data_IF_685574340946
#
_entry.id   IF_685574340946
#
_cell.length_a   1.000
_cell.length_b   1.000
_cell.length_c   1.000
_cell.angle_alpha   90.00
_cell.angle_beta   90.00
_cell.angle_gamma   90.00
#
_symmetry.space_group_name_H-M   'P 1'
#
loop_
_entity.id
_entity.type
_entity.pdbx_description
1 polymer ?
#
# COMPACT_ATOMS: atom_id res chain seq x y z
N UNK A 1 10.24 35.38 11.21
CA UNK A 1 10.10 35.28 12.90
C UNK A 1 8.90 34.24 13.32
N UNK A 2 9.63 32.64 13.59
CA UNK A 2 8.68 32.09 14.35
C UNK A 2 7.67 32.59 15.49
N UNK A 3 5.68 32.92 15.00
CA UNK A 3 5.45 32.86 16.22
C UNK A 3 5.72 32.03 17.19
N UNK A 4 6.08 32.65 18.49
CA UNK A 4 6.53 32.14 19.54
C UNK A 4 5.32 31.56 20.20
N UNK A 5 4.97 29.76 20.35
CA UNK A 5 4.32 29.13 20.91
C UNK A 5 3.89 29.83 22.45
N UNK A 6 2.60 30.10 22.76
CA UNK A 6 2.39 30.83 23.87
C UNK A 6 2.68 29.90 25.25
N UNK A 7 3.64 29.97 25.75
CA UNK A 7 4.24 29.05 27.04
C UNK A 7 3.08 28.88 27.91
N UNK A 8 1.82 28.50 27.41
CA UNK A 8 0.53 27.61 28.11
C UNK A 8 -0.23 26.25 27.00
N UNK A 9 0.63 26.93 25.85
CA UNK A 9 0.29 25.06 24.92
C UNK A 9 1.50 24.42 25.15
N UNK A 10 2.58 24.74 25.93
CA UNK A 10 3.62 23.45 25.82
C UNK A 10 3.69 22.69 27.53
N UNK A 11 3.25 21.38 27.14
CA UNK A 11 3.71 20.02 28.27
C UNK A 11 4.45 19.86 28.61
N UNK A 12 4.80 19.65 29.77
CA UNK A 12 6.38 19.01 30.13
C UNK A 12 6.33 17.93 29.93
N UNK A 13 7.66 17.62 29.30
CA UNK A 13 8.20 16.18 28.54
C UNK A 13 7.63 15.27 29.64
N UNK A 14 8.14 15.68 30.87
CA UNK A 14 7.66 15.06 32.43
C UNK A 14 7.28 15.88 33.24
N UNK A 15 6.37 15.31 34.13
CA UNK A 15 5.37 14.22 33.76
C UNK A 15 4.54 14.03 32.70
N UNK A 16 4.02 15.21 32.11
CA UNK A 16 3.07 14.96 31.32
C UNK A 16 3.18 13.90 29.94
N UNK A 17 3.81 14.09 29.09
CA UNK A 17 4.17 12.73 28.27
C UNK A 17 4.62 11.41 28.44
N UNK A 18 5.62 11.48 29.39
CA UNK A 18 6.56 10.01 29.68
C UNK A 18 5.39 9.37 30.69
N UNK A 19 3.96 9.91 31.40
CA UNK A 19 3.03 9.31 31.70
C UNK A 19 2.20 8.72 30.82
N UNK A 20 2.02 9.06 29.63
CA UNK A 20 0.76 8.52 28.39
C UNK A 20 1.47 8.15 27.67
N UNK A 21 2.73 7.75 27.35
CA UNK A 21 3.32 7.29 26.98
C UNK A 21 4.06 5.68 27.48
N UNK A 22 4.38 5.96 28.60
CA UNK A 22 4.44 4.39 29.59
C UNK A 22 3.01 3.79 29.68
N UNK A 23 1.56 4.53 29.70
CA UNK A 23 0.13 3.82 29.70
C UNK A 23 0.54 3.38 28.29
N UNK A 24 0.40 3.84 27.24
CA UNK A 24 0.24 3.40 25.62
C UNK A 24 1.44 2.11 25.87
N UNK A 25 2.34 2.61 26.43
CA UNK A 25 3.38 1.29 26.34
C UNK A 25 2.99 -0.29 27.21
N UNK A 26 2.61 -0.11 28.16
CA UNK A 26 1.94 -0.77 28.93
C UNK A 26 0.37 -1.42 28.59
N UNK A 27 -0.33 -0.95 27.64
CA UNK A 27 -1.53 -1.23 27.36
C UNK A 27 -0.90 -2.11 25.91
N UNK A 28 -0.09 -1.74 24.93
CA UNK A 28 0.43 -2.29 24.02
C UNK A 28 1.20 -3.73 24.40
N UNK A 29 1.94 -3.45 25.42
CA UNK A 29 2.82 -5.08 25.88
C UNK A 29 1.82 -5.71 26.74
N UNK A 30 0.91 -5.58 27.29
CA UNK A 30 -0.26 -6.51 27.44
C UNK A 30 -1.23 -7.28 26.49
N UNK A 31 -1.21 -6.27 25.52
CA UNK A 31 -2.43 -6.37 24.52
C UNK A 31 -1.72 -7.42 23.43
N UNK A 32 -0.45 -7.00 23.13
CA UNK A 32 0.84 -8.45 22.24
C UNK A 32 0.61 -9.67 22.76
N UNK A 33 0.80 -9.13 24.39
CA UNK A 33 1.09 -10.77 25.80
C UNK A 33 -0.06 -11.64 25.39
N UNK A 34 -0.93 -10.71 25.39
CA UNK A 34 -2.57 -11.67 25.16
C UNK A 34 -2.81 -12.19 24.05
N UNK A 35 -2.97 -11.27 23.03
CA UNK A 35 -3.17 -12.08 21.31
C UNK A 35 -1.75 -13.30 20.89
N UNK A 36 -0.49 -13.17 21.85
CA UNK A 36 0.22 -14.28 21.71
C UNK A 36 0.03 -15.71 22.53
N UNK A 37 -0.67 -14.93 23.13
CA UNK A 37 -1.18 -16.10 24.37
C UNK A 37 -2.32 -16.82 23.97
N UNK A 38 -3.43 -16.26 22.85
CA UNK A 38 -4.33 -16.54 22.49
C UNK A 38 -4.51 -16.88 21.07
N UNK A 39 -3.43 -16.40 19.87
CA UNK A 39 -3.80 -16.62 18.79
C UNK A 39 -2.11 -17.62 18.44
N UNK A 40 -2.12 -18.80 18.27
CA UNK A 40 -1.09 -19.61 17.72
C UNK A 40 -0.73 -19.09 16.41
N UNK A 41 0.80 -19.25 16.38
CA UNK A 41 1.41 -18.45 15.03
C UNK A 41 1.05 -19.96 14.40
N UNK A 42 1.04 -19.68 12.71
CA UNK A 42 1.06 -20.70 11.47
C UNK A 42 2.24 -20.86 11.36
N UNK A 43 3.39 -21.94 12.21
CA UNK A 43 4.39 -22.39 11.82
C UNK A 43 4.49 -23.47 10.52
N UNK A 44 5.40 -23.59 9.86
CA UNK A 44 5.84 -24.52 8.90
C UNK A 44 6.37 -25.52 9.23
N UNK A 45 6.54 -26.68 8.66
CA UNK A 45 7.43 -27.70 8.63
C UNK A 45 9.15 -26.90 8.60
N UNK A 46 9.61 -27.68 9.12
CA UNK A 46 11.64 -27.16 9.12
C UNK A 46 12.12 -27.07 8.12
N UNK A 47 12.19 -26.21 7.41
CA UNK A 47 13.65 -26.48 6.12
C UNK A 47 13.73 -26.91 5.24
N UNK A 48 13.20 -27.53 4.64
CA UNK A 48 13.66 -28.92 3.58
C UNK A 48 14.14 -28.53 2.19
N UNK A 49 15.41 -28.69 1.50
CA UNK A 49 15.78 -28.07 0.27
C UNK A 49 15.20 -29.12 -0.87
N UNK A 50 14.51 -29.97 -0.68
CA UNK A 50 13.45 -30.30 -1.73
C UNK A 50 12.80 -30.77 -2.06
N UNK A 51 11.72 -29.37 -0.96
CA UNK A 51 10.31 -29.18 -0.88
C UNK A 51 9.94 -27.59 -0.66
N UNK A 52 9.26 -27.44 -2.15
CA UNK A 52 9.16 -26.06 -1.89
C UNK A 52 7.66 -25.71 -1.38
N UNK A 53 7.70 -24.73 -0.51
CA UNK A 53 5.95 -24.83 -0.35
C UNK A 53 4.93 -23.87 -1.15
N UNK A 54 4.30 -24.54 -1.44
CA UNK A 54 2.58 -24.13 -2.02
C UNK A 54 1.27 -23.74 -1.31
N UNK A 55 1.24 -22.54 -1.23
CA UNK A 55 2.25 -21.26 -1.99
C UNK A 55 3.14 -20.69 -0.98
N UNK A 56 4.33 -20.43 -1.59
CA UNK A 56 4.96 -19.31 -0.56
C UNK A 56 4.88 -18.22 -0.75
N UNK A 57 4.13 -17.90 0.59
CA UNK A 57 3.79 -16.39 1.13
C UNK A 57 4.81 -15.62 1.99
N UNK A 58 5.25 -14.19 1.66
CA UNK A 58 5.80 -13.80 2.53
C UNK A 58 4.75 -13.28 3.93
N UNK A 59 5.61 -12.79 4.87
CA UNK A 59 5.01 -11.93 6.08
C UNK A 59 4.09 -10.92 5.38
N UNK A 60 3.26 -10.77 6.66
CA UNK A 60 2.24 -9.80 5.69
C UNK A 60 2.78 -8.15 5.27
N UNK A 61 3.34 -7.89 6.47
CA UNK A 61 3.79 -6.59 5.74
C UNK A 61 4.87 -6.60 4.78
N UNK A 62 5.00 -7.45 3.91
CA UNK A 62 5.48 -7.85 2.45
C UNK A 62 4.84 -8.71 1.61
N UNK A 63 3.72 -8.49 2.04
CA UNK A 63 2.88 -9.36 0.93
C UNK A 63 1.98 -7.97 0.23
N UNK A 64 2.24 -6.88 0.62
CA UNK A 64 1.58 -5.62 -0.91
C UNK A 64 2.95 -6.00 -2.02
N UNK A 65 3.97 -6.26 -1.42
CA UNK A 65 5.11 -6.57 -2.63
C UNK A 65 5.03 -7.68 -3.47
N UNK A 66 4.62 -8.23 -2.91
CA UNK A 66 4.84 -9.90 -3.34
C UNK A 66 3.55 -10.07 -4.25
N UNK A 67 1.99 -9.69 -3.84
CA UNK A 67 1.39 -9.03 -4.75
C UNK A 67 1.53 -8.41 -6.15
N UNK A 68 2.10 -7.25 -5.85
CA UNK A 68 2.86 -6.12 -6.77
C UNK A 68 3.67 -7.68 -7.97
N UNK A 69 4.36 -8.20 -7.57
CA UNK A 69 5.66 -9.43 -8.07
C UNK A 69 4.87 -10.42 -9.25
N UNK A 70 3.15 -10.75 -9.12
CA UNK A 70 2.37 -11.15 -9.97
C UNK A 70 2.17 -10.36 -11.00
N UNK A 71 2.03 -9.02 -11.29
CA UNK A 71 1.97 -7.97 -12.36
C UNK A 71 2.43 -7.18 -12.88
N UNK A 72 3.75 -7.61 -12.83
CA UNK A 72 4.37 -6.70 -13.18
C UNK A 72 6.04 -7.55 -12.84
N UNK A 73 7.09 -6.70 -13.61
CA UNK A 73 8.81 -7.70 -13.55
C UNK A 73 8.82 -7.20 -12.15
N UNK A 74 10.00 -8.44 -12.03
CA UNK A 74 10.12 -8.20 -10.78
C UNK A 74 11.02 -7.50 -9.90
N UNK A 75 12.05 -6.95 -11.11
CA UNK A 75 12.81 -5.67 -10.78
C UNK A 75 12.05 -4.29 -10.34
N UNK A 76 11.50 -4.17 -11.21
CA UNK A 76 9.98 -3.29 -10.72
C UNK A 76 9.33 -2.86 -9.95
N UNK A 77 8.86 -4.13 -9.57
CA UNK A 77 7.94 -4.64 -8.53
C UNK A 77 8.54 -4.48 -6.99
N UNK A 78 10.09 -5.05 -7.12
CA UNK A 78 10.68 -5.19 -5.25
C UNK A 78 11.60 -4.37 -5.39
N UNK A 79 12.04 -2.99 -6.47
CA UNK A 79 13.60 -2.17 -6.23
C UNK A 79 12.92 -1.16 -6.88
N UNK A 80 12.75 -0.77 -7.76
CA UNK A 80 12.38 0.46 -8.46
C UNK A 80 11.09 1.02 -7.94
N UNK A 81 10.06 0.57 -7.79
CA UNK A 81 8.39 1.02 -7.43
C UNK A 81 8.94 1.59 -5.86
N UNK A 82 9.33 0.86 -4.99
CA UNK A 82 9.79 1.68 -3.66
C UNK A 82 10.60 1.84 -3.19
N UNK A 83 11.64 2.22 -4.50
CA UNK A 83 12.65 2.89 -4.00
C UNK A 83 12.43 4.60 -4.73
N UNK A 84 11.62 4.54 -5.85
CA UNK A 84 10.71 5.95 -6.21
C UNK A 84 9.83 6.33 -5.06
N UNK A 85 8.78 5.81 -4.57
CA UNK A 85 7.67 6.15 -3.37
C UNK A 85 9.07 6.53 -1.93
N UNK A 86 9.59 6.01 -2.01
CA UNK A 86 10.75 6.44 -0.34
C UNK A 86 10.83 7.91 -0.93
N UNK A 87 11.92 7.86 -2.27
CA UNK A 87 12.52 9.05 -2.52
C UNK A 87 11.27 9.93 -2.59
N UNK A 88 9.78 9.87 -3.27
CA UNK A 88 8.85 10.91 -3.33
C UNK A 88 8.58 11.30 -1.75
N UNK A 89 8.55 10.41 -0.91
CA UNK A 89 7.96 10.94 0.76
C UNK A 89 9.06 11.73 1.09
N UNK A 90 10.56 11.42 0.85
CA UNK A 90 11.66 12.17 1.39
C UNK A 90 11.65 14.12 0.39
N UNK A 91 10.27 13.76 -0.72
CA UNK A 91 10.74 15.40 -1.41
C UNK A 91 9.34 15.62 -0.73
N UNK A 92 8.82 15.35 0.01
CA UNK A 92 7.45 16.10 0.65
C UNK A 92 7.93 17.68 1.35
N UNK A 93 8.81 17.32 2.34
CA UNK A 93 8.76 18.85 3.06
C UNK A 93 9.91 19.58 2.42
N UNK A 94 10.39 19.27 0.78
CA UNK A 94 10.57 20.44 0.01
C UNK A 94 9.31 21.05 -0.76
N UNK A 95 8.91 20.06 -1.17
CA UNK A 95 7.62 20.58 -2.07
C UNK A 95 6.68 21.65 -1.46
N UNK A 96 5.91 21.00 -0.18
CA UNK A 96 4.87 21.62 0.47
C UNK A 96 5.72 21.92 1.97
N UNK A 97 6.09 23.64 1.48
CA UNK A 97 6.98 24.45 2.79
C UNK A 97 5.82 25.42 3.80
N UNK A 98 4.63 24.92 3.36
CA UNK A 98 4.22 25.96 4.04
C UNK A 98 3.95 25.20 5.45
N UNK A 99 3.42 26.21 6.50
CA UNK A 99 3.41 25.73 8.12
C UNK A 99 1.54 25.94 8.58
N UNK A 100 0.98 26.00 7.66
CA UNK A 100 -0.76 26.30 8.20
C UNK A 100 -0.80 24.94 8.52
N UNK A 101 -2.13 24.81 9.47
CA UNK A 101 -2.18 23.46 10.10
C UNK A 101 -1.70 22.51 10.20
N UNK A 102 -0.07 22.48 10.99
CA UNK A 102 0.83 21.71 10.97
C UNK A 102 0.37 21.32 12.33
N UNK A 103 0.46 19.75 12.69
CA UNK A 103 0.10 19.01 13.68
C UNK A 103 -1.66 18.95 13.64
N UNK A 104 -2.41 19.69 12.84
CA UNK A 104 -3.99 18.98 12.58
C UNK A 104 -3.74 18.08 11.35
N UNK A 105 -5.04 16.98 11.76
CA UNK A 105 -5.10 16.00 11.07
C UNK A 105 -5.86 16.57 9.57
N UNK A 106 -5.08 15.96 8.77
CA UNK A 106 -5.62 16.50 6.87
C UNK A 106 -6.19 18.35 6.60
N UNK A 107 -5.49 18.73 8.04
CA UNK A 107 -4.92 19.85 7.69
C UNK A 107 -6.39 21.21 7.05
N UNK A 108 -7.42 20.75 6.51
CA UNK A 108 -9.05 21.31 6.52
C UNK A 108 -9.54 20.43 5.66
N UNK A 109 -10.71 20.92 6.04
CA UNK A 109 -11.86 20.39 5.39
C UNK A 109 -11.77 19.42 4.39
N UNK A 110 -11.47 20.31 3.32
CA UNK A 110 -10.87 20.06 1.61
C UNK A 110 -10.03 18.60 1.53
N UNK A 111 -9.51 18.75 2.68
CA UNK A 111 -7.87 17.52 3.08
C UNK A 111 -8.95 15.97 3.29
N UNK A 112 -9.56 16.26 4.41
CA UNK A 112 -10.65 15.33 5.02
C UNK A 112 -11.01 14.56 3.79
N UNK A 113 -12.14 15.37 3.10
CA UNK A 113 -13.22 14.83 1.75
C UNK A 113 -12.08 14.31 0.85
N UNK A 114 -10.88 15.08 1.08
CA UNK A 114 -9.69 14.51 -0.74
C UNK A 114 -9.20 12.77 -0.19
N UNK A 115 -9.18 12.97 1.37
CA UNK A 115 -8.86 11.72 1.67
C UNK A 115 -9.65 10.72 1.76
N UNK A 116 -10.85 11.01 1.92
CA UNK A 116 -11.74 9.70 1.73
C UNK A 116 -12.04 9.35 0.38
N UNK A 117 -11.89 10.41 -0.67
CA UNK A 117 -12.06 10.13 -1.91
C UNK A 117 -11.11 9.45 -2.33
N UNK A 118 -10.05 9.74 -1.82
CA UNK A 118 -8.37 9.13 -2.36
C UNK A 118 -8.52 7.38 -1.60
N UNK A 119 -8.68 7.27 -0.84
CA UNK A 119 -8.94 6.34 -0.04
C UNK A 119 -10.26 5.03 -0.66
N UNK A 120 -11.34 5.61 -1.40
CA UNK A 120 -12.49 4.93 -2.00
C UNK A 120 -12.02 5.01 -3.47
N UNK A 121 -11.20 5.70 -4.04
CA UNK A 121 -9.95 5.77 -5.98
C UNK A 121 -9.10 4.60 -5.17
N UNK A 122 -8.18 4.86 -4.18
CA UNK A 122 -7.39 3.56 -4.47
C UNK A 122 -7.59 2.47 -4.25
N UNK A 123 -9.19 1.99 -3.34
CA UNK A 123 -9.14 1.03 -3.05
C UNK A 123 -10.25 0.30 -4.22
N UNK A 124 -10.53 1.27 -4.70
CA UNK A 124 -11.91 0.32 -6.09
C UNK A 124 -11.07 0.10 -7.27
N UNK A 125 -10.09 0.83 -7.90
CA UNK A 125 -9.21 0.73 -8.65
C UNK A 125 -7.97 -0.33 -8.20
N UNK A 126 -7.43 -0.66 -7.03
CA UNK A 126 -6.89 -1.50 -7.09
C UNK A 126 -7.48 -2.81 -7.10
N UNK A 127 -8.75 -3.26 -6.68
CA UNK A 127 -9.34 -4.55 -6.58
C UNK A 127 -9.59 -4.81 -8.23
N UNK A 128 -10.70 -3.55 -8.77
CA UNK A 128 -10.62 -3.43 -10.07
C UNK A 128 -9.08 -3.79 -11.23
N UNK A 129 -8.11 -3.51 -10.92
CA UNK A 129 -7.06 -3.46 -11.66
C UNK A 129 -6.43 -5.33 -11.39
N UNK A 130 -6.60 -5.57 -10.38
CA UNK A 130 -7.08 -7.27 -9.82
C UNK A 130 -7.33 -7.76 -10.93
N UNK A 131 -8.58 -7.63 -10.89
CA UNK A 131 -9.89 -8.30 -11.21
C UNK A 131 -9.16 -8.08 -13.16
N UNK A 132 -8.99 -7.51 -13.45
CA UNK A 132 -8.57 -7.42 -14.68
C UNK A 132 -7.53 -7.54 -15.53
N UNK A 133 -6.59 -7.60 -14.36
CA UNK A 133 -5.47 -8.82 -14.72
C UNK A 133 -5.71 -10.02 -14.91
N UNK A 134 -6.40 -10.54 -13.82
CA UNK A 134 -6.66 -12.12 -13.89
C UNK A 134 -7.56 -12.26 -15.16
N UNK A 135 -8.88 -11.59 -15.47
CA UNK A 135 -9.73 -11.82 -16.72
C UNK A 135 -8.51 -11.23 -18.00
N UNK A 136 -7.86 -10.41 -18.16
CA UNK A 136 -6.98 -10.59 -19.23
C UNK A 136 -6.13 -11.56 -19.21
N UNK A 137 -5.09 -12.02 -18.36
CA UNK A 137 -4.25 -13.37 -18.37
C UNK A 137 -5.49 -13.91 -18.47
N UNK A 138 -6.28 -15.02 -18.12
CA UNK A 138 -7.17 -15.62 -18.88
C UNK A 138 -7.76 -15.99 -19.80
N UNK A 139 -7.57 -14.07 -20.74
CA UNK A 139 -7.72 -14.23 -22.22
C UNK A 139 -6.95 -15.20 -22.94
N UNK A 140 -5.57 -14.94 -22.48
CA UNK A 140 -4.62 -15.06 -23.12
C UNK A 140 -3.71 -13.63 -23.45
N UNK A 141 -4.32 -12.56 -22.92
CA UNK A 141 -3.21 -11.50 -23.49
C UNK A 141 -1.67 -11.58 -23.22
N UNK A 142 -1.34 -12.39 -22.68
CA UNK A 142 0.00 -12.57 -22.34
C UNK A 142 0.44 -13.37 -23.71
N UNK A 143 0.45 -14.28 -23.88
CA UNK A 143 0.89 -15.28 -24.77
C UNK A 143 0.43 -14.14 -26.41
N UNK A 144 -0.78 -13.70 -26.59
CA UNK A 144 -1.12 -12.91 -27.15
C UNK A 144 -0.11 -11.53 -27.60
N UNK A 145 0.52 -10.60 -26.96
CA UNK A 145 1.46 -10.18 -26.32
C UNK A 145 2.82 -10.58 -26.90
N UNK A 146 2.96 -11.98 -26.23
CA UNK A 146 4.35 -12.39 -27.23
C UNK A 146 4.38 -13.08 -28.60
N UNK A 147 3.28 -13.42 -29.30
CA UNK A 147 3.11 -13.44 -30.82
C UNK A 147 3.38 -11.93 -31.26
N UNK A 148 2.12 -11.11 -30.72
CA UNK A 148 2.29 -10.18 -32.50
C UNK A 148 2.46 -8.40 -31.81
N UNK A 149 2.92 -8.60 -30.45
CA UNK A 149 3.74 -7.68 -30.11
C UNK A 149 5.01 -7.28 -30.04
N UNK A 150 5.57 -5.78 -30.44
CA UNK A 150 6.99 -6.01 -30.43
C UNK A 150 8.04 -5.83 -28.98
N UNK A 151 8.60 -6.75 -28.34
CA UNK A 151 9.62 -7.21 -27.31
C UNK A 151 8.13 -8.00 -26.71
N UNK A 152 7.47 -8.24 -26.61
CA UNK A 152 6.61 -9.47 -25.99
C UNK A 152 5.88 -9.16 -25.09
N UNK A 153 5.99 -10.41 -23.97
CA UNK A 153 5.74 -10.12 -22.65
C UNK A 153 6.26 -8.84 -22.15
N UNK A 154 7.96 -9.15 -22.08
CA UNK A 154 8.69 -8.23 -21.50
C UNK A 154 7.99 -6.87 -21.42
N UNK A 155 7.66 -6.39 -23.02
CA UNK A 155 8.17 -4.83 -22.51
C UNK A 155 6.64 -4.41 -22.23
N UNK A 156 5.73 -5.29 -22.48
CA UNK A 156 4.31 -5.03 -22.69
C UNK A 156 3.41 -5.22 -21.15
N UNK A 157 3.00 -6.35 -21.03
CA UNK A 157 3.00 -7.05 -19.75
C UNK A 157 4.00 -6.43 -18.31
N UNK A 158 4.88 -6.60 -18.48
CA UNK A 158 5.39 -6.93 -17.10
C UNK A 158 6.28 -5.26 -17.05
N UNK A 159 6.10 -4.10 -18.02
CA UNK A 159 6.91 -2.98 -18.10
C UNK A 159 5.75 -2.05 -18.19
N UNK A 160 5.61 -1.93 -19.67
CA UNK A 160 5.03 -0.54 -19.83
C UNK A 160 3.27 -0.32 -19.67
N UNK A 161 2.85 -1.12 -19.32
CA UNK A 161 0.91 -1.60 -18.89
C UNK A 161 1.07 -0.85 -17.22
N UNK A 162 2.09 -1.85 -16.48
CA UNK A 162 2.01 -1.61 -14.94
C UNK A 162 2.77 -0.04 -14.90
N UNK A 163 3.45 0.04 -15.56
CA UNK A 163 4.51 1.84 -15.33
C UNK A 163 3.20 3.55 -16.12
N UNK A 164 2.53 2.22 -17.19
CA UNK A 164 1.53 3.12 -16.89
C UNK A 164 0.16 3.61 -16.97
N UNK A 165 -0.07 2.17 -15.77
CA UNK A 165 -1.04 2.18 -14.74
C UNK A 165 -0.69 3.51 -13.80
N UNK A 166 -0.01 3.05 -13.54
CA UNK A 166 1.12 3.64 -11.85
C UNK A 166 0.68 5.15 -11.93
N UNK A 167 1.41 5.78 -13.35
CA UNK A 167 1.68 7.36 -13.83
C UNK A 167 0.37 7.61 -13.92
N UNK A 168 -0.53 6.95 -14.95
CA UNK A 168 -1.65 7.42 -15.26
C UNK A 168 -2.83 7.65 -14.43
N UNK A 169 -3.00 6.84 -13.52
CA UNK A 169 -3.95 6.99 -12.33
C UNK A 169 -3.55 7.77 -11.24
N UNK A 170 -1.92 7.63 -11.27
CA UNK A 170 -1.85 9.00 -9.96
C UNK A 170 -1.83 10.08 -10.69
N UNK A 171 -1.71 10.20 -11.57
CA UNK A 171 -1.77 11.67 -12.86
C UNK A 171 -3.36 12.26 -12.52
N UNK A 172 -4.24 10.88 -12.76
CA UNK A 172 -5.50 11.22 -12.98
C UNK A 172 -6.03 11.38 -11.67
N UNK A 173 -5.97 11.37 -10.79
CA UNK A 173 -5.81 11.33 -9.47
C UNK A 173 -5.45 12.90 -8.67
N UNK A 174 -4.89 13.40 -8.72
CA UNK A 174 -3.87 14.32 -8.84
C UNK A 174 -4.67 15.48 -9.78
N UNK A 175 -4.84 14.98 -10.59
CA UNK A 175 -5.76 16.12 -11.61
C UNK A 175 -7.13 16.42 -10.98
N UNK A 176 -8.15 15.06 -10.52
CA UNK A 176 -9.33 14.97 -10.38
C UNK A 176 -9.16 16.00 -8.74
N UNK A 177 -8.00 16.43 -8.04
CA UNK A 177 -7.85 16.90 -6.92
C UNK A 177 -7.98 17.97 -6.92
N UNK A 178 -7.21 18.94 -8.00
CA UNK A 178 -7.26 19.70 -8.22
C UNK A 178 -8.20 20.84 -9.21
N UNK A 179 -8.90 19.99 -10.04
CA UNK A 179 -9.95 20.14 -11.06
C UNK A 179 -11.68 19.96 -10.25
N UNK A 180 -11.57 19.07 -9.46
CA UNK A 180 -12.91 19.08 -8.96
C UNK A 180 -13.02 19.52 -7.34
N UNK A 181 -11.53 19.42 -6.47
CA UNK A 181 -11.55 20.15 -5.24
C UNK A 181 -11.18 21.18 -5.16
N UNK A 182 -10.27 22.00 -6.04
CA UNK A 182 -9.52 22.85 -5.93
C UNK A 182 -8.37 22.98 -5.20
N UNK A 183 -7.49 21.74 -4.92
CA UNK A 183 -6.81 21.06 -3.99
C UNK A 183 -5.51 22.12 -3.92
N UNK A 184 -5.38 22.50 -2.79
CA UNK A 184 -3.55 22.94 -2.41
C UNK A 184 -2.78 22.00 -2.83
N UNK A 185 -1.61 21.98 -2.67
CA UNK A 185 -0.38 21.29 -3.17
C UNK A 185 -0.28 20.09 -1.74
N UNK A 186 -0.69 20.80 -0.51
CA UNK A 186 -0.38 19.96 0.69
C UNK A 186 -1.64 18.91 0.75
N UNK A 187 -3.15 19.05 0.37
CA UNK A 187 -4.08 18.09 -0.14
C UNK A 187 -4.08 17.22 -0.88
N UNK A 188 -3.16 17.86 -2.04
CA UNK A 188 -2.39 16.31 -3.55
C UNK A 188 -1.74 15.48 -2.63
N UNK A 189 -0.73 16.23 -1.63
CA UNK A 189 0.14 15.36 -1.11
C UNK A 189 -0.75 13.77 -0.03
N UNK A 190 -1.70 14.52 0.88
CA UNK A 190 -2.44 14.10 1.51
C UNK A 190 -3.27 12.17 1.02
N UNK A 191 -3.56 13.44 -0.50
CA UNK A 191 -4.83 12.40 -1.42
C UNK A 191 -3.69 11.33 -2.75
N UNK A 192 -2.41 11.60 -2.41
CA UNK A 192 -1.38 10.75 -2.97
C UNK A 192 -1.05 9.87 -2.05
N UNK A 193 -0.67 9.70 -1.06
CA UNK A 193 -0.56 9.45 0.13
C UNK A 193 -1.52 8.40 0.91
N UNK A 194 -2.77 8.92 0.79
CA UNK A 194 -3.95 7.85 1.41
C UNK A 194 -4.18 7.05 0.27
N UNK A 195 -4.23 7.58 -0.98
CA UNK A 195 -4.60 6.42 -2.21
C UNK A 195 -3.52 4.87 -1.89
N UNK A 196 -2.31 5.27 -2.14
CA UNK A 196 -1.19 4.52 -2.01
C UNK A 196 -1.30 3.56 -0.81
N UNK A 197 -1.51 4.27 0.28
CA UNK A 197 -1.99 3.24 1.68
C UNK A 197 -2.86 2.68 1.42
N UNK A 198 -4.39 2.84 1.01
CA UNK A 198 -4.86 2.03 0.73
C UNK A 198 -4.84 0.97 -0.58
N UNK A 199 -4.22 1.83 -1.40
CA UNK A 199 -3.25 0.08 -2.49
C UNK A 199 -2.81 -0.66 -2.11
N UNK A 200 -1.98 -0.48 -0.63
CA UNK A 200 -0.73 -0.96 -0.24
C UNK A 200 -1.47 -1.98 0.98
N UNK A 201 -2.88 -1.89 1.79
CA UNK A 201 -3.69 -2.36 2.35
C UNK A 201 -4.51 -3.23 1.73
N UNK A 202 -4.96 -3.09 0.32
CA UNK A 202 -5.81 -3.73 -0.53
C UNK A 202 -5.27 -5.21 -0.98
N UNK A 203 -3.60 -5.14 -1.84
CA UNK A 203 -2.99 -5.94 -2.20
C UNK A 203 -2.22 -6.52 -0.67
N UNK A 204 -2.18 -6.25 0.23
CA UNK A 204 -1.97 -7.15 1.32
C UNK A 204 -2.84 -8.00 1.91
N UNK A 205 -4.02 -7.56 1.99
CA UNK A 205 -5.48 -8.13 1.70
C UNK A 205 -5.46 -9.17 0.99
N UNK A 206 -5.13 -9.12 -0.27
CA UNK A 206 -5.78 -9.64 -1.49
C UNK A 206 -4.55 -10.88 -1.17
N UNK A 207 -3.23 -10.81 -0.87
CA UNK A 207 -2.30 -11.82 -0.69
C UNK A 207 -2.49 -12.84 0.50
N UNK A 208 -2.92 -12.02 1.66
CA UNK A 208 -3.15 -12.85 2.74
C UNK A 208 -4.89 -13.62 2.37
N UNK A 209 -5.65 -13.13 2.25
CA UNK A 209 -6.65 -14.30 2.10
C UNK A 209 -7.19 -14.13 0.76
N UNK A 210 -6.34 -13.61 -0.50
CA UNK A 210 -7.40 -14.39 -1.50
C UNK A 210 -6.53 -15.09 -2.68
N UNK A 211 -5.25 -15.48 -2.61
CA UNK A 211 -4.10 -16.08 -3.05
C UNK A 211 -3.97 -17.26 -2.34
N UNK A 212 -4.44 -18.15 -2.97
CA UNK A 212 -4.05 -19.73 -2.89
C UNK A 212 -2.66 -20.70 -3.79
N UNK A 213 -3.28 -22.03 -3.98
CA UNK A 213 -1.93 -22.69 -4.62
C UNK A 213 -1.94 -21.71 -5.89
N UNK A 214 -0.31 -22.07 -6.01
CA UNK A 214 -0.04 -21.01 -6.95
C UNK A 214 -0.01 -20.00 -7.32
N UNK A 215 -0.41 -19.24 -6.26
CA UNK A 215 -1.00 -17.60 -6.32
C UNK A 215 -1.67 -17.22 -6.80
N UNK A 216 -2.34 -18.43 -7.27
CA UNK A 216 -4.05 -18.59 -8.35
C UNK A 216 -5.26 -17.34 -7.44
N UNK A 217 -6.24 -16.76 -7.69
CA UNK A 217 -6.73 -15.68 -7.26
C UNK A 217 -8.25 -16.59 -7.08
N UNK A 218 -8.64 -16.25 -5.84
CA UNK A 218 -9.70 -17.05 -5.03
C UNK A 218 -10.73 -16.22 -4.58
N UNK A 219 -12.03 -16.48 -4.32
CA UNK A 219 -12.66 -16.10 -3.46
C UNK A 219 -12.41 -16.24 -1.85
N UNK A 220 -12.22 -15.11 -0.99
CA UNK A 220 -12.24 -15.41 0.27
C UNK A 220 -12.36 -16.28 1.18
N UNK A 221 -13.73 -17.12 1.18
CA UNK A 221 -14.60 -17.72 1.70
C UNK A 221 -14.55 -19.23 0.63
N UNK A 222 -13.43 -19.20 -0.47
CA UNK A 222 -13.52 -20.57 -1.24
C UNK A 222 -11.52 -20.79 -1.52
N UNK A 223 -11.07 -20.90 -0.65
CA UNK A 223 -9.32 -21.08 -0.46
C UNK A 223 -9.32 -22.70 -0.57
N UNK A 224 -8.83 -23.55 -1.56
CA UNK A 224 -8.30 -24.69 -1.52
C UNK A 224 -7.07 -24.68 -0.16
N UNK A 225 -7.31 -25.92 0.31
CA UNK A 225 -6.10 -26.26 1.47
C UNK A 225 -5.18 -26.39 0.62
N UNK A 226 -4.01 -26.00 1.35
CA UNK A 226 -2.50 -25.17 1.04
C UNK A 226 -2.08 -27.05 0.93
N UNK A 227 -0.86 -27.31 -0.26
CA UNK A 227 -0.30 -28.29 -0.13
C UNK A 227 0.99 -28.32 1.07
N UNK A 228 0.72 -28.93 1.95
CA UNK A 228 2.39 -28.95 2.50
C UNK A 228 3.21 -30.09 2.16
#
# INVERSE_FOLDING_TARGET
>A
VRPRREREEELLVWPDLVFVEFICATLFTISFTVVSALVNAPLINRANADITPNPSKAPWYFLNLQELLLHMDKGLAGVIVPTLWIGFMMTIPYIDRSREGVGIWFTTPTGKRLAIFSAIYGTVLTFGLIGLDFVLKKIGYVEFASQYLPGGKVLFPDYLIPIGTMVVLTALLVLLAKRIFNATTREVMIAVWTAWVCTYLVLTFVGTSMRGPGMDLYAPWNLPTTIE
#
